data_IF_277744880368
#
_entry.id   IF_277744880368
#
_cell.length_a   1.000
_cell.length_b   1.000
_cell.length_c   1.000
_cell.angle_alpha   90.00
_cell.angle_beta   90.00
_cell.angle_gamma   90.00
#
_symmetry.space_group_name_H-M   'P 1'
#
loop_
_entity.id
_entity.type
_entity.pdbx_description
1 polymer ?
#
# COMPACT_ATOMS: atom_id res chain seq x y z
N UNK A 1 -9.03 -7.73 -0.22
CA UNK A 1 -9.43 -8.14 1.49
C UNK A 1 -9.26 -9.68 2.14
N UNK A 2 -8.22 -9.90 2.74
CA UNK A 2 -7.01 -10.72 2.55
C UNK A 2 -7.68 -12.35 1.96
N UNK A 3 -6.61 -12.86 0.46
CA UNK A 3 -6.16 -13.84 0.01
C UNK A 3 -5.40 -14.27 0.81
N UNK A 4 -4.32 -13.95 1.97
CA UNK A 4 -3.66 -14.37 2.81
C UNK A 4 -3.82 -15.19 3.61
N UNK A 5 -3.26 -16.67 3.38
CA UNK A 5 -3.80 -17.67 4.72
C UNK A 5 -3.40 -17.24 5.98
N UNK A 6 -3.62 -16.84 7.22
CA UNK A 6 -3.33 -16.83 8.24
C UNK A 6 -1.87 -17.80 8.99
N UNK A 7 -2.01 -18.66 8.57
CA UNK A 7 -0.80 -19.85 8.65
C UNK A 7 0.71 -18.89 7.99
N UNK A 8 0.11 -18.73 6.67
CA UNK A 8 1.31 -18.35 5.91
C UNK A 8 1.79 -16.35 6.64
N UNK A 9 0.67 -15.89 7.19
CA UNK A 9 1.36 -14.53 8.03
C UNK A 9 1.87 -14.76 8.94
N UNK A 10 1.35 -15.42 9.94
CA UNK A 10 2.20 -15.87 10.89
C UNK A 10 3.85 -16.71 10.82
N UNK A 11 3.55 -17.74 9.78
CA UNK A 11 4.91 -18.16 9.33
C UNK A 11 5.81 -16.49 9.08
N UNK A 12 5.12 -15.84 7.96
CA UNK A 12 6.18 -14.54 7.47
C UNK A 12 6.57 -13.47 8.58
N UNK A 13 5.19 -13.22 9.75
CA UNK A 13 5.98 -12.73 10.95
C UNK A 13 6.91 -12.81 11.64
N UNK A 14 6.91 -14.77 11.82
CA UNK A 14 8.20 -15.27 12.73
C UNK A 14 9.62 -14.77 11.81
N UNK A 15 9.36 -14.73 10.41
CA UNK A 15 10.89 -14.41 9.52
C UNK A 15 11.56 -13.01 9.93
N UNK A 16 10.31 -11.84 9.77
CA UNK A 16 10.20 -10.72 10.20
C UNK A 16 10.61 -10.49 11.73
N UNK A 17 10.63 -11.44 12.66
CA UNK A 17 11.12 -11.32 13.93
C UNK A 17 12.07 -11.51 14.34
N UNK A 18 12.45 -12.53 13.29
CA UNK A 18 13.88 -13.18 13.52
C UNK A 18 14.93 -12.14 13.06
N UNK A 19 14.60 -11.19 12.28
CA UNK A 19 15.36 -10.28 11.51
C UNK A 19 15.54 -8.97 12.16
N UNK A 20 14.68 -8.96 13.63
CA UNK A 20 15.00 -7.92 14.79
C UNK A 20 13.67 -7.10 14.35
N UNK A 21 12.57 -7.53 13.79
CA UNK A 21 11.19 -6.69 13.37
C UNK A 21 10.11 -7.19 14.31
N UNK A 22 10.75 -7.22 15.73
CA UNK A 22 9.67 -7.40 17.08
C UNK A 22 8.38 -7.07 17.27
N UNK A 23 8.58 -5.16 16.75
CA UNK A 23 7.73 -4.48 17.08
C UNK A 23 6.80 -4.26 15.97
N UNK A 24 7.40 -4.52 14.75
CA UNK A 24 6.36 -4.50 13.74
C UNK A 24 5.74 -5.96 13.19
N UNK A 25 6.49 -7.38 13.71
CA UNK A 25 5.07 -8.19 14.27
C UNK A 25 4.25 -7.97 14.66
N UNK A 26 4.41 -7.49 15.73
CA UNK A 26 2.67 -7.15 16.86
C UNK A 26 2.50 -6.12 16.43
N UNK A 27 2.71 -5.14 15.55
CA UNK A 27 1.79 -4.43 14.81
C UNK A 27 0.86 -4.85 13.53
N UNK A 28 1.58 -5.82 12.77
CA UNK A 28 0.99 -6.06 11.80
C UNK A 28 -0.07 -7.81 11.83
N UNK A 29 0.29 -8.32 13.14
CA UNK A 29 -0.77 -9.07 13.59
C UNK A 29 -2.30 -8.42 14.00
N UNK A 30 -1.84 -7.28 14.62
CA UNK A 30 -3.30 -6.31 15.08
C UNK A 30 -3.88 -6.00 13.80
N UNK A 31 -2.60 -5.69 13.05
CA UNK A 31 -3.45 -4.61 11.49
C UNK A 31 -3.64 -5.91 10.35
N UNK A 32 -3.94 -7.07 10.83
CA UNK A 32 -4.61 -8.28 9.57
C UNK A 32 -6.21 -7.99 9.26
N UNK A 33 -6.05 -7.71 8.22
CA UNK A 33 -7.17 -8.07 7.69
C UNK A 33 -8.00 -6.55 7.56
N UNK A 34 -7.14 -5.56 8.17
CA UNK A 34 -7.76 -3.80 7.95
C UNK A 34 -8.56 -3.92 9.58
N UNK A 35 -8.55 -4.25 10.49
CA UNK A 35 -8.72 -4.77 11.95
C UNK A 35 -8.53 -3.61 12.69
N UNK A 36 -7.41 -3.08 12.90
CA UNK A 36 -6.85 -1.64 13.75
C UNK A 36 -5.72 -0.76 12.58
N UNK A 37 -6.48 0.26 12.26
CA UNK A 37 -5.72 1.09 11.32
C UNK A 37 -4.71 1.95 11.83
N UNK A 38 -4.90 2.05 12.77
CA UNK A 38 -3.42 2.96 14.29
C UNK A 38 -2.69 1.47 13.53
N UNK A 39 -2.87 0.46 14.33
CA UNK A 39 -1.78 -0.30 14.03
C UNK A 39 -1.46 -0.50 12.84
N UNK A 40 -1.87 -0.56 11.87
CA UNK A 40 -1.34 -0.77 10.37
C UNK A 40 -0.50 0.68 9.83
N UNK A 41 -1.19 1.91 10.20
CA UNK A 41 -0.17 2.89 9.73
C UNK A 41 0.69 2.84 10.42
N UNK A 42 1.57 2.33 11.86
CA UNK A 42 2.20 2.31 12.39
C UNK A 42 3.39 1.06 11.99
N UNK A 43 2.84 -0.25 11.63
CA UNK A 43 3.47 -0.95 10.96
C UNK A 43 4.25 -0.57 9.16
N UNK A 44 3.17 0.39 8.86
CA UNK A 44 3.58 0.83 7.76
C UNK A 44 4.63 2.35 7.74
N UNK A 45 4.51 2.21 8.42
CA UNK A 45 6.14 3.65 9.06
C UNK A 45 7.10 2.89 9.23
N UNK A 46 7.24 1.68 10.15
CA UNK A 46 7.90 1.13 11.00
C UNK A 46 8.86 0.59 9.20
N UNK A 47 8.16 -0.25 8.71
CA UNK A 47 8.50 -0.89 7.54
C UNK A 47 8.95 0.33 6.31
N UNK A 48 8.55 1.41 6.05
CA UNK A 48 8.96 2.54 5.37
C UNK A 48 10.32 2.79 5.87
N UNK A 49 10.79 2.91 7.12
CA UNK A 49 11.90 3.49 7.83
C UNK A 49 13.00 2.39 7.21
N UNK A 50 12.42 0.95 7.99
CA UNK A 50 13.38 -0.15 7.77
C UNK A 50 14.28 -0.13 5.60
N UNK A 51 13.16 0.03 5.12
CA UNK A 51 13.44 0.42 3.69
C UNK A 51 13.94 1.03 3.19
N UNK A 52 14.23 2.79 4.03
CA UNK A 52 14.87 4.02 4.04
C UNK A 52 16.41 3.73 4.66
N UNK A 53 17.02 3.20 5.27
CA UNK A 53 17.72 2.69 6.23
C UNK A 53 18.80 2.88 5.36
N UNK A 54 18.64 2.03 4.34
CA UNK A 54 19.75 1.69 3.41
C UNK A 54 20.01 1.41 2.42
N UNK A 55 20.86 1.33 1.40
CA UNK A 55 20.61 1.55 -0.18
C UNK A 55 19.80 0.50 -0.61
N UNK A 56 18.88 0.40 -1.28
CA UNK A 56 17.40 -0.05 -2.05
C UNK A 56 18.19 -1.57 -1.72
N UNK A 57 18.90 -1.89 -2.83
CA UNK A 57 19.81 -3.07 -3.09
C UNK A 57 20.67 -3.98 -1.67
N UNK A 58 20.64 -3.34 -1.22
CA UNK A 58 20.96 -4.12 0.55
C UNK A 58 19.34 -3.95 1.72
N UNK A 59 18.34 -3.44 0.70
CA UNK A 59 17.49 -4.05 2.17
C UNK A 59 17.14 -5.65 1.94
N UNK A 60 16.62 -6.01 3.21
CA UNK A 60 16.95 -7.60 3.26
C UNK A 60 15.16 -7.27 2.73
N UNK A 61 14.75 -9.14 1.31
CA UNK A 61 13.44 -9.03 0.85
C UNK A 61 11.87 -9.01 2.34
N UNK A 62 12.75 -9.64 2.98
CA UNK A 62 11.76 -9.48 4.46
C UNK A 62 11.65 -8.41 4.93
N UNK A 63 12.11 -7.37 4.79
CA UNK A 63 11.54 -5.95 5.21
C UNK A 63 10.68 -5.35 3.77
N UNK A 64 11.48 -6.06 2.53
CA UNK A 64 10.33 -5.43 1.14
C UNK A 64 9.09 -6.35 1.40
N UNK A 65 9.03 -7.36 1.87
CA UNK A 65 7.84 -8.06 2.27
C UNK A 65 6.93 -7.57 3.27
N UNK A 66 7.53 -7.30 4.59
CA UNK A 66 7.13 -6.43 5.53
C UNK A 66 6.25 -5.19 5.22
N UNK A 67 6.94 -4.33 4.39
CA UNK A 67 6.54 -3.29 3.70
C UNK A 67 5.12 -3.75 2.95
N UNK A 68 5.25 -4.85 1.79
CA UNK A 68 4.00 -4.88 0.72
C UNK A 68 2.79 -5.32 2.32
N UNK A 69 2.99 -6.39 2.75
CA UNK A 69 2.00 -6.59 4.05
C UNK A 69 0.74 -5.61 4.35
N UNK A 70 2.13 -4.31 4.84
CA UNK A 70 1.65 -3.54 5.52
C UNK A 70 1.16 -2.51 4.85
N UNK A 71 1.29 -2.25 3.46
CA UNK A 71 0.32 -1.33 2.64
C UNK A 71 -1.20 -2.50 1.94
N UNK A 72 -1.01 -3.75 2.38
CA UNK A 72 -2.40 -4.62 2.22
C UNK A 72 -3.50 -4.02 3.23
N UNK A 73 -2.40 -4.30 4.58
CA UNK A 73 -3.52 -3.90 5.73
C UNK A 73 -3.79 -2.20 5.73
N UNK A 74 -3.51 -1.64 5.64
CA UNK A 74 -3.50 -0.10 5.95
C UNK A 74 -4.28 0.08 4.26
N UNK A 75 -3.93 -0.34 3.30
CA UNK A 75 -5.19 0.10 2.43
C UNK A 75 -6.52 -0.68 2.52
N UNK A 76 -6.51 -1.91 2.84
CA UNK A 76 -7.83 -2.42 3.57
C UNK A 76 -8.79 -1.63 4.61
N UNK A 77 -7.83 -0.83 5.64
CA UNK A 77 -8.52 0.22 6.35
C UNK A 77 -8.99 1.54 5.76
N UNK A 78 -8.40 1.82 4.93
CA UNK A 78 -9.12 2.79 3.78
C UNK A 78 -9.88 2.66 3.27
N UNK A 79 -9.84 1.74 2.51
CA UNK A 79 -10.87 0.88 1.67
C UNK A 79 -12.26 0.85 2.52
N UNK A 80 -12.10 0.32 4.20
CA UNK A 80 -13.61 0.23 4.94
C UNK A 80 -13.72 1.31 5.10
N UNK A 81 -13.00 2.24 4.98
CA UNK A 81 -13.74 3.51 5.64
C UNK A 81 -13.87 4.31 4.47
N UNK A 82 -14.14 3.91 3.23
CA UNK A 82 -14.45 4.35 1.99
C UNK A 82 -13.77 5.48 1.38
N UNK A 83 -12.55 5.55 1.87
CA UNK A 83 -11.46 6.01 1.25
C UNK A 83 -10.78 5.26 0.16
N UNK A 84 -10.96 5.18 -1.33
CA UNK A 84 -10.77 4.35 -2.29
C UNK A 84 -9.37 4.68 -2.68
N UNK A 85 -9.57 6.03 -2.54
CA UNK A 85 -8.21 6.88 -3.24
C UNK A 85 -6.62 6.82 -2.20
N UNK A 86 -7.03 7.21 -1.25
CA UNK A 86 -6.14 6.33 -0.13
C UNK A 86 -5.49 5.34 -0.66
N UNK A 87 -6.08 4.02 -0.88
CA UNK A 87 -6.18 2.75 -0.19
C UNK A 87 -5.31 2.60 -2.08
N UNK A 88 -5.57 3.12 -2.99
CA UNK A 88 -5.26 2.80 -4.10
C UNK A 88 -3.51 3.35 -4.35
N UNK A 89 -3.56 5.10 -3.26
CA UNK A 89 -1.98 5.48 -2.99
C UNK A 89 -1.09 4.37 -2.52
N UNK A 90 -1.73 4.06 -1.27
CA UNK A 90 -0.89 2.67 -0.45
C UNK A 90 -0.64 1.19 -1.21
N UNK A 91 -1.81 1.30 -1.89
CA UNK A 91 -1.13 -0.18 -2.71
C UNK A 91 -0.51 0.13 -4.01
N UNK A 92 -0.53 1.13 -4.74
CA UNK A 92 0.44 1.66 -5.62
C UNK A 92 1.90 1.76 -5.14
N UNK A 93 2.08 2.08 -4.23
CA UNK A 93 3.33 2.08 -3.17
C UNK A 93 4.06 0.85 -2.99
N UNK A 94 3.29 0.08 -2.38
CA UNK A 94 3.57 -1.25 -2.18
C UNK A 94 3.69 -2.29 -3.16
N UNK A 95 3.05 -1.79 -4.42
CA UNK A 95 3.40 -2.45 -6.05
C UNK A 95 5.17 -1.79 -6.21
N UNK A 96 5.65 -0.75 -6.05
CA UNK A 96 6.68 -0.40 -6.36
C UNK A 96 7.83 -0.45 -5.70
N UNK A 97 7.57 -0.39 -4.34
CA UNK A 97 8.80 -0.70 -3.09
C UNK A 97 8.60 -2.11 -2.80
N UNK A 98 7.32 -3.11 -2.68
CA UNK A 98 6.87 -4.13 -2.14
C UNK A 98 8.20 -5.19 -2.48
N UNK A 99 8.68 -5.84 -1.80
CA UNK A 99 8.73 -7.68 -2.04
C UNK A 99 7.94 -8.24 -3.12
N UNK A 100 8.19 -9.68 -3.53
CA UNK A 100 7.84 -10.76 -4.02
C UNK A 100 6.63 -10.92 -3.83
N UNK A 101 6.93 -11.53 -1.79
CA UNK A 101 5.96 -12.41 -1.72
C UNK A 101 4.82 -12.03 -1.49
N UNK A 102 4.00 -10.59 -1.42
CA UNK A 102 2.57 -10.52 -1.49
C UNK A 102 2.31 -9.80 -2.91
N UNK A 103 2.96 -10.05 -3.89
CA UNK A 103 2.76 -9.28 -5.01
C UNK A 103 1.71 -9.36 -5.57
N UNK A 104 0.93 -10.68 -5.69
CA UNK A 104 -0.12 -11.01 -6.42
C UNK A 104 -1.48 -10.73 -5.49
N UNK A 105 -1.26 -10.77 -4.43
CA UNK A 105 -2.48 -10.09 -3.24
C UNK A 105 -2.48 -8.48 -3.57
N UNK A 106 -1.86 -7.51 -3.76
CA UNK A 106 -1.67 -6.28 -3.82
C UNK A 106 -2.02 -6.02 -5.54
N UNK A 107 -1.63 -6.25 -6.83
CA UNK A 107 -2.22 -6.16 -7.57
C UNK A 107 -3.95 -6.64 -7.65
N UNK A 108 -3.71 -8.00 -6.68
CA UNK A 108 -4.99 -8.34 -7.23
C UNK A 108 -6.20 -6.95 -5.91
N UNK A 109 -6.05 -6.59 -5.03
CA UNK A 109 -6.64 -5.38 -4.63
C UNK A 109 -6.73 -4.27 -5.29
N UNK A 110 -5.31 -3.67 -6.09
CA UNK A 110 -5.66 -3.15 -6.79
C UNK A 110 -7.26 -3.10 -7.71
N UNK A 111 -6.23 -3.82 -8.49
CA UNK A 111 -7.44 -4.10 -9.59
C UNK A 111 -9.04 -4.28 -8.95
N UNK A 112 -9.14 -5.02 -7.64
CA UNK A 112 -10.60 -4.87 -7.38
C UNK A 112 -10.79 -3.50 -6.78
N UNK A 113 -9.91 -2.63 -6.11
CA UNK A 113 -10.71 -1.36 -5.96
C UNK A 113 -10.68 -0.36 -6.72
N UNK A 114 -9.80 -0.56 -8.00
CA UNK A 114 -10.32 0.22 -9.40
C UNK A 114 -10.98 0.54 -9.82
N UNK A 115 -11.50 -1.24 -10.01
CA UNK A 115 -13.00 -1.69 -11.11
C UNK A 115 -13.76 -1.25 -10.08
N UNK A 116 -13.92 -0.94 -8.70
CA UNK A 116 -15.20 -0.22 -7.73
C UNK A 116 -15.22 1.03 -8.02
N UNK A 117 -14.25 2.06 -8.02
CA UNK A 117 -13.94 3.32 -8.21
C UNK A 117 -14.71 3.72 -9.81
N UNK A 118 -13.87 2.87 -10.74
CA UNK A 118 -14.16 3.25 -11.99
C UNK A 118 -16.11 3.29 -12.09
N UNK A 119 -16.56 2.44 -11.52
CA UNK A 119 -18.05 2.17 -11.08
C UNK A 119 -18.80 3.12 -10.99
N UNK A 120 -18.20 3.53 -9.82
CA UNK A 120 -19.04 4.70 -9.03
C UNK A 120 -18.92 5.62 -9.48
N UNK A 121 -17.44 6.66 -10.09
CA UNK A 121 -17.58 7.37 -11.12
C UNK A 121 -18.31 7.69 -12.50
N UNK A 122 -18.66 6.33 -13.37
CA UNK A 122 -19.32 6.00 -14.25
C UNK A 122 -20.66 6.51 -13.93
N UNK A 123 -21.66 6.39 -12.73
CA UNK A 123 -22.69 6.74 -12.21
C UNK A 123 -23.13 8.01 -11.49
N UNK A 124 -21.45 8.88 -11.41
CA UNK A 124 -22.17 10.30 -10.70
C UNK A 124 -21.51 11.07 -11.82
N UNK A 125 -20.97 10.60 -12.85
CA UNK A 125 -20.52 11.52 -13.81
C UNK A 125 -21.53 12.56 -14.59
N UNK A 126 -22.86 12.90 -14.25
CA UNK A 126 -23.52 14.31 -14.86
C UNK A 126 -23.06 15.65 -14.35
N UNK A 127 -22.04 15.51 -13.27
CA UNK A 127 -22.18 17.27 -13.27
C UNK A 127 -21.02 16.98 -12.10
N UNK A 128 -19.18 17.40 -12.67
CA UNK A 128 -18.23 17.90 -12.30
C UNK A 128 -17.23 17.81 -13.09
N UNK A 129 -16.45 18.30 -14.62
CA UNK A 129 -15.53 18.50 -14.02
C UNK A 129 -15.14 19.56 -14.99
N UNK A 130 -14.88 20.52 -13.98
CA UNK A 130 -14.34 22.15 -14.16
C UNK A 130 -12.48 21.96 -13.44
N UNK A 131 -11.62 22.12 -14.28
CA UNK A 131 -10.49 22.52 -13.55
C UNK A 131 -9.53 21.39 -13.15
N UNK A 132 -8.99 20.06 -14.38
CA UNK A 132 -7.75 19.52 -14.12
C UNK A 132 -6.96 20.57 -15.57
N UNK A 133 -5.76 20.94 -15.65
CA UNK A 133 -5.31 21.90 -16.65
C UNK A 133 -4.63 20.44 -17.01
N UNK A 134 -4.42 20.25 -18.96
CA UNK A 134 -4.31 19.36 -19.62
C UNK A 134 -2.40 19.53 -19.28
N UNK A 135 -2.15 17.89 -19.27
CA UNK A 135 -0.37 17.58 -19.23
C UNK A 135 0.56 18.63 -20.17
N UNK A 136 -0.42 19.18 -21.13
CA UNK A 136 -0.37 19.30 -23.07
C UNK A 136 0.79 20.78 -22.74
N UNK A 137 0.35 21.68 -21.49
CA UNK A 137 0.48 22.90 -21.21
C UNK A 137 2.03 23.45 -20.43
N UNK A 138 2.53 22.32 -19.83
CA UNK A 138 4.03 22.28 -19.04
C UNK A 138 5.16 22.34 -20.03
N UNK A 139 5.10 21.91 -21.48
CA UNK A 139 6.20 22.42 -22.08
C UNK A 139 6.80 23.90 -22.58
N UNK A 140 5.81 24.87 -21.91
CA UNK A 140 5.59 26.34 -22.92
C UNK A 140 6.86 27.17 -21.23
N UNK A 141 7.00 26.54 -19.87
CA UNK A 141 7.49 27.28 -18.93
C UNK A 141 8.78 27.54 -18.82
N UNK A 142 9.56 26.92 -19.98
CA UNK A 142 11.25 26.86 -19.77
C UNK A 142 11.76 27.91 -20.78
N UNK A 143 11.33 28.79 -21.35
CA UNK A 143 12.02 29.63 -22.34
C UNK A 143 11.83 30.89 -22.31
N UNK A 144 11.63 31.75 -21.02
CA UNK A 144 12.46 32.81 -20.80
C UNK A 144 13.13 32.92 -19.75
N UNK A 145 14.76 33.24 -20.28
CA UNK A 145 15.43 33.96 -19.48
C UNK A 145 16.64 34.42 -20.55
#
# INVERSE_FOLDING_TARGET
MPSIARSQMIEFLNQVHNEGGVMFAGLAEKAWGGADERAAEAAYELAWEELHGAPWQSVSLVWRDAFSLSCLSLASCHHNANRPIEALKILDLGVIMGGPQFRTELENALHSISSVTGKVNGLGASNAIVGLPNFRDLHLITKQR
#
